data_IF_517863491408
#
_entry.id   IF_517863491408
#
_cell.length_a   1.000
_cell.length_b   1.000
_cell.length_c   1.000
_cell.angle_alpha   90.00
_cell.angle_beta   90.00
_cell.angle_gamma   90.00
#
_symmetry.space_group_name_H-M   'P 1'
#
loop_
_entity.id
_entity.type
_entity.pdbx_description
1 polymer ?
#
# COMPACT_ATOMS: atom_id res chain seq x y z
N UNK A 1 -21.21 -18.70 6.62
CA UNK A 1 -19.63 -18.78 7.34
C UNK A 1 -19.49 -17.49 5.93
N UNK A 2 -19.01 -16.47 6.15
CA UNK A 2 -19.02 -15.14 4.98
C UNK A 2 -17.58 -15.01 4.26
N UNK A 3 -17.42 -14.21 3.17
CA UNK A 3 -15.96 -14.25 2.70
C UNK A 3 -14.87 -13.82 3.98
N UNK A 4 -13.54 -13.62 3.61
CA UNK A 4 -12.91 -12.85 4.64
C UNK A 4 -13.19 -11.45 3.84
N UNK A 5 -13.27 -10.21 5.22
CA UNK A 5 -13.28 -9.36 4.50
C UNK A 5 -11.51 -8.41 5.28
N UNK A 6 -11.10 -7.41 4.22
CA UNK A 6 -10.06 -6.76 4.45
C UNK A 6 -10.85 -5.98 5.51
N UNK A 7 -9.59 -5.93 6.57
CA UNK A 7 -9.81 -4.56 7.20
C UNK A 7 -9.23 -3.13 7.23
N UNK A 8 -9.82 -2.09 7.05
CA UNK A 8 -9.15 -1.36 5.85
C UNK A 8 -8.49 -0.32 7.12
N UNK A 9 -8.34 -0.32 8.02
CA UNK A 9 -7.80 0.56 9.43
C UNK A 9 -6.52 -0.38 8.72
N UNK A 10 -6.51 -1.38 8.74
CA UNK A 10 -5.43 -2.07 9.18
C UNK A 10 -4.38 -1.84 7.92
N UNK A 11 -5.32 -2.30 6.88
CA UNK A 11 -4.59 -2.52 5.32
C UNK A 11 -3.76 -0.94 5.37
N UNK A 12 -4.48 0.24 5.54
CA UNK A 12 -4.00 1.68 5.61
C UNK A 12 -2.77 2.34 6.67
N UNK A 13 -3.15 1.66 7.51
CA UNK A 13 -1.71 1.44 8.64
C UNK A 13 -0.56 1.07 8.12
N UNK A 14 -0.74 -0.53 7.71
CA UNK A 14 0.55 -0.85 6.54
C UNK A 14 1.27 0.05 5.39
N UNK A 15 -0.27 0.14 4.68
CA UNK A 15 0.69 1.35 3.59
C UNK A 15 1.58 2.18 4.24
N UNK A 16 1.02 3.01 5.37
CA UNK A 16 1.82 3.87 5.87
C UNK A 16 3.03 3.41 6.29
N UNK A 17 3.00 2.51 7.16
CA UNK A 17 4.12 2.06 7.62
C UNK A 17 5.63 1.65 6.71
N UNK A 18 4.61 0.81 5.65
CA UNK A 18 5.86 0.52 4.29
C UNK A 18 6.15 1.39 3.70
N UNK A 19 5.60 2.68 3.49
CA UNK A 19 5.56 4.35 2.54
C UNK A 19 7.11 4.76 3.48
N UNK A 20 7.05 4.70 4.80
CA UNK A 20 7.34 5.43 5.60
C UNK A 20 9.45 4.24 5.82
N UNK A 21 8.63 3.33 5.90
CA UNK A 21 10.19 2.24 5.83
C UNK A 21 10.65 2.68 4.29
N UNK A 22 10.06 2.72 3.51
CA UNK A 22 10.78 3.15 1.97
C UNK A 22 11.19 4.37 1.95
N UNK A 23 10.95 5.07 2.80
CA UNK A 23 11.53 6.45 2.43
C UNK A 23 10.56 7.57 2.15
N UNK A 24 9.28 7.29 1.78
CA UNK A 24 8.48 8.04 0.67
C UNK A 24 7.70 8.76 0.77
N UNK A 25 7.27 10.10 0.59
CA UNK A 25 5.91 10.96 1.40
C UNK A 25 4.93 10.54 0.36
N UNK A 26 3.71 11.12 0.89
CA UNK A 26 2.77 11.04 -0.04
C UNK A 26 2.51 12.07 -1.29
N UNK A 27 3.31 13.09 -1.08
CA UNK A 27 3.32 13.62 -2.53
C UNK A 27 4.36 12.41 -3.51
N UNK A 28 5.13 11.91 -3.09
CA UNK A 28 6.24 10.81 -3.51
C UNK A 28 4.76 10.01 -4.41
N UNK A 29 3.97 9.78 -3.35
CA UNK A 29 2.91 8.62 -4.13
C UNK A 29 2.06 9.21 -5.17
N UNK A 30 1.63 10.26 -4.68
CA UNK A 30 0.41 11.46 -5.73
C UNK A 30 1.66 11.51 -7.26
N UNK A 31 2.41 12.04 -6.83
CA UNK A 31 3.51 12.04 -8.58
C UNK A 31 3.30 10.82 -8.88
N UNK A 32 3.78 9.79 -8.32
CA UNK A 32 3.83 8.47 -9.29
C UNK A 32 2.54 8.20 -9.90
N UNK A 33 1.70 8.01 -8.72
CA UNK A 33 0.49 7.61 -9.37
C UNK A 33 -0.41 8.93 -10.60
N UNK A 34 0.33 9.75 -10.23
CA UNK A 34 -0.38 10.83 -11.55
C UNK A 34 -1.64 11.47 -10.69
N UNK A 35 -2.09 11.78 -9.61
CA UNK A 35 -3.17 12.04 -8.75
C UNK A 35 -2.85 13.57 -8.75
N UNK A 36 -4.21 14.12 -9.50
CA UNK A 36 -4.27 15.25 -8.92
C UNK A 36 -4.21 16.25 -7.86
N UNK A 37 -4.34 15.67 -7.08
CA UNK A 37 -4.10 15.56 -5.38
C UNK A 37 -3.96 14.62 -4.44
N UNK A 38 -4.02 14.51 -3.55
CA UNK A 38 -3.31 13.54 -2.39
C UNK A 38 -4.23 12.99 -1.81
N UNK A 39 -6.03 13.34 -1.68
CA UNK A 39 -7.02 12.80 -0.97
C UNK A 39 -7.06 11.29 -1.35
N UNK A 40 -6.97 10.59 -2.62
CA UNK A 40 -6.91 9.22 -2.31
C UNK A 40 -6.03 8.43 -1.78
N UNK A 41 -5.24 9.05 -1.43
CA UNK A 41 -3.68 8.21 -0.60
C UNK A 41 -4.13 8.33 0.76
N UNK A 42 -4.58 9.68 1.35
CA UNK A 42 -5.30 9.92 2.65
C UNK A 42 -6.41 8.62 2.74
N UNK A 43 -7.43 8.92 2.07
CA UNK A 43 -8.39 7.42 1.99
C UNK A 43 -7.76 6.52 2.80
N UNK A 44 -6.72 5.89 1.58
CA UNK A 44 -6.11 4.73 1.89
C UNK A 44 -5.53 4.59 3.44
N UNK A 45 -4.85 5.42 3.55
CA UNK A 45 -4.31 5.40 4.85
C UNK A 45 -4.92 5.64 6.34
N UNK A 46 -5.99 6.28 5.85
CA UNK A 46 -7.47 6.47 7.01
C UNK A 46 -8.07 5.12 6.93
N UNK A 47 -8.09 4.42 5.89
CA UNK A 47 -9.05 3.46 6.40
C UNK A 47 -10.58 3.39 5.63
N UNK A 48 -10.63 4.82 4.99
CA UNK A 48 -11.67 5.21 4.29
C UNK A 48 -11.97 4.45 3.19
N UNK A 49 -11.11 4.50 2.29
CA UNK A 49 -11.31 3.36 0.88
C UNK A 49 -9.71 2.56 0.96
N UNK A 50 -10.26 1.58 0.26
CA UNK A 50 -9.36 0.61 -0.45
C UNK A 50 -8.50 0.86 -2.00
N UNK A 51 -7.15 1.33 -1.60
CA UNK A 51 -6.61 0.78 -3.22
C UNK A 51 -6.97 0.05 -4.26
N UNK A 52 -7.21 0.63 -5.59
CA UNK A 52 -7.76 -0.95 -6.94
C UNK A 52 -6.63 -1.82 -6.64
N UNK A 53 -7.27 -2.95 -7.34
CA UNK A 53 -5.82 -3.58 -7.33
C UNK A 53 -4.66 -3.34 -8.51
N UNK A 54 -5.23 -2.65 -9.41
CA UNK A 54 -4.44 -1.88 -10.24
C UNK A 54 -3.22 -1.02 -9.02
N UNK A 55 -3.50 -0.21 -8.15
CA UNK A 55 -2.72 0.80 -7.48
C UNK A 55 -2.17 -0.12 -6.54
N UNK A 56 -3.04 -1.63 -5.88
CA UNK A 56 -1.59 -2.00 -5.21
C UNK A 56 -0.40 -2.87 -5.60
N UNK A 57 -0.86 -3.04 -6.91
CA UNK A 57 0.12 -3.58 -7.68
C UNK A 57 1.13 -2.84 -7.79
N UNK A 58 0.88 -1.49 -8.29
CA UNK A 58 1.58 -0.25 -8.25
C UNK A 58 2.59 0.29 -6.68
N UNK A 59 1.88 0.43 -6.01
CA UNK A 59 2.69 0.13 -4.87
C UNK A 59 3.34 -0.86 -4.26
N UNK A 60 3.06 -2.30 -4.38
CA UNK A 60 3.85 -3.42 -4.24
C UNK A 60 5.52 -3.16 -4.90
N UNK A 61 5.23 -2.85 -6.32
CA UNK A 61 6.63 -2.61 -7.30
C UNK A 61 7.17 -1.13 -6.41
N UNK A 62 6.27 -0.26 -6.02
CA UNK A 62 7.37 1.13 -5.82
C UNK A 62 7.72 0.31 -4.78
N UNK A 63 7.35 0.18 -3.86
CA UNK A 63 8.23 -0.19 -2.14
C UNK A 63 9.33 -1.00 -2.31
N UNK A 64 8.67 -1.89 -3.22
CA UNK A 64 10.07 -3.24 -3.66
C UNK A 64 10.97 -2.34 -4.10
N UNK A 65 10.91 -1.54 -4.97
CA UNK A 65 11.96 -0.90 -5.58
C UNK A 65 13.40 -0.33 -4.43
N UNK A 66 12.68 -0.09 -2.99
CA UNK A 66 13.86 0.45 -2.59
C UNK A 66 14.56 -0.74 -1.65
N UNK A 67 14.02 -1.68 -1.40
CA UNK A 67 14.53 -3.48 -1.06
C UNK A 67 15.14 -4.24 -2.29
N UNK A 68 15.57 -3.60 -2.93
CA UNK A 68 16.08 -4.71 -4.44
C UNK A 68 16.19 -5.91 -4.21
N UNK A 69 17.52 -6.17 -2.87
CA UNK A 69 17.67 -7.46 -3.05
C UNK A 69 16.78 -8.31 -2.10
N UNK A 70 15.16 -8.09 -2.04
CA UNK A 70 14.46 -8.50 -1.34
C UNK A 70 13.42 -8.69 -2.40
N UNK A 71 13.04 -8.30 -3.43
CA UNK A 71 12.40 -8.00 -4.16
C UNK A 71 11.16 -8.88 -4.49
N UNK A 72 11.75 -10.72 -4.43
CA UNK A 72 10.73 -11.39 -4.25
C UNK A 72 10.08 -11.69 -3.57
N UNK A 73 10.96 -11.57 -2.09
CA UNK A 73 10.08 -12.06 -0.82
C UNK A 73 9.43 -10.54 -0.14
N UNK A 74 9.89 -9.14 -0.94
CA UNK A 74 9.10 -8.24 -0.54
C UNK A 74 7.79 -8.13 -1.41
N UNK A 75 7.52 -8.61 -2.39
CA UNK A 75 5.83 -8.57 -3.20
C UNK A 75 5.61 -9.35 -2.14
N UNK A 76 5.81 -10.30 -1.90
CA UNK A 76 5.21 -11.24 -1.08
C UNK A 76 4.85 -10.95 -0.26
N UNK A 77 5.84 -10.54 0.67
CA UNK A 77 5.66 -9.77 2.49
C UNK A 77 4.84 -9.01 1.79
N UNK A 78 4.83 -7.86 1.08
CA UNK A 78 3.87 -6.87 1.17
C UNK A 78 2.29 -7.41 1.19
N UNK A 79 2.11 -8.54 -0.22
CA UNK A 79 0.30 -9.23 -0.30
C UNK A 79 0.27 -9.67 1.09
N UNK A 80 1.39 -10.60 2.01
CA UNK A 80 0.72 -11.13 3.18
C UNK A 80 0.36 -9.88 3.88
N UNK A 81 0.96 -8.84 4.20
CA UNK A 81 0.82 -7.79 4.93
C UNK A 81 -0.71 -7.26 4.92
N UNK A 82 -1.30 -7.06 3.84
CA UNK A 82 -2.46 -6.45 3.60
C UNK A 82 -3.50 -8.00 3.50
N UNK A 83 -3.13 -9.22 3.20
CA UNK A 83 -3.70 -10.41 3.75
C UNK A 83 -4.14 -10.72 5.15
N UNK A 84 -2.92 -10.62 5.92
CA UNK A 84 -2.95 -10.56 7.56
C UNK A 84 -4.29 -9.53 8.30
N UNK A 85 -4.97 -7.96 6.90
CA UNK A 85 -5.87 -7.58 7.57
C UNK A 85 -6.77 -8.03 7.33
N UNK A 86 -7.05 -9.38 6.83
CA UNK A 86 -8.97 -9.45 6.19
C UNK A 86 -9.37 -10.49 7.68
#
# INVERSE_FOLDING_TARGET
>A
MGFPTINLACTGANIVRLRNAAGLTVHDLQTVFGFNSPQAIYKWQNGTALPTVDHLIVLAVLLQQHFFNLKDLFIYRFLTEVRRCM
#
